data_IF_350037815358
#
_entry.id   IF_350037815358
#
_cell.length_a   1.000
_cell.length_b   1.000
_cell.length_c   1.000
_cell.angle_alpha   90.00
_cell.angle_beta   90.00
_cell.angle_gamma   90.00
#
_symmetry.space_group_name_H-M   'P 1'
#
loop_
_entity.id
_entity.type
_entity.pdbx_description
1 polymer ?
#
# COMPACT_ATOMS: atom_id res chain seq x y z
N UNK A 1 -76.08 23.53 -19.40
CA UNK A 1 -74.85 23.11 -19.15
C UNK A 1 -73.87 24.41 -19.42
N UNK A 2 -73.74 25.54 -18.62
CA UNK A 2 -72.50 25.44 -17.60
C UNK A 2 -71.54 24.50 -17.57
N UNK A 3 -70.30 25.00 -17.60
CA UNK A 3 -69.46 26.43 -16.94
C UNK A 3 -68.11 26.39 -16.95
N UNK A 4 -67.63 26.93 -18.11
CA UNK A 4 -66.10 28.13 -17.26
C UNK A 4 -65.06 27.45 -16.85
N UNK A 5 -63.63 28.38 -17.24
CA UNK A 5 -62.93 28.77 -16.59
C UNK A 5 -61.40 27.96 -17.03
N UNK A 6 -60.47 28.78 -17.59
CA UNK A 6 -59.45 29.75 -17.38
C UNK A 6 -58.69 29.76 -16.34
N UNK A 7 -57.35 29.77 -16.79
CA UNK A 7 -56.04 30.43 -16.42
C UNK A 7 -55.37 30.02 -16.68
N UNK A 8 -54.38 31.38 -17.30
CA UNK A 8 -52.67 30.93 -17.44
C UNK A 8 -52.02 31.07 -16.21
N UNK A 9 -50.56 31.77 -16.59
CA UNK A 9 -49.51 30.73 -16.79
C UNK A 9 -48.67 30.39 -15.73
N UNK A 10 -47.57 29.85 -15.92
CA UNK A 10 -46.27 29.72 -14.57
C UNK A 10 -44.92 29.36 -15.40
N UNK A 11 -43.82 30.44 -15.35
CA UNK A 11 -42.58 30.21 -15.53
C UNK A 11 -41.95 29.43 -14.09
N UNK A 12 -41.25 28.17 -14.48
CA UNK A 12 -40.75 27.87 -13.45
C UNK A 12 -39.16 28.26 -13.73
N UNK A 13 -38.37 29.57 -13.01
CA UNK A 13 -37.40 29.32 -13.11
C UNK A 13 -36.48 28.94 -12.18
N UNK A 14 -35.78 27.47 -12.04
CA UNK A 14 -34.61 26.81 -11.60
C UNK A 14 -33.32 27.05 -11.57
N UNK A 15 -33.21 27.85 -10.39
CA UNK A 15 -32.23 28.47 -10.23
C UNK A 15 -30.81 27.26 -9.08
N UNK A 16 -29.75 27.47 -10.15
CA UNK A 16 -28.91 27.17 -8.77
C UNK A 16 -28.43 26.09 -7.99
N UNK A 17 -27.66 24.73 -8.65
CA UNK A 17 -27.15 23.91 -7.93
C UNK A 17 -25.62 24.35 -8.07
N UNK A 18 -25.24 25.07 -7.54
CA UNK A 18 -23.71 25.38 -7.76
C UNK A 18 -23.29 24.77 -5.70
N UNK A 19 -23.14 23.33 -5.67
CA UNK A 19 -22.57 22.63 -4.65
C UNK A 19 -21.28 21.81 -4.87
N UNK A 20 -20.18 23.00 -4.54
CA UNK A 20 -19.42 22.56 -3.51
C UNK A 20 -18.70 21.22 -3.47
N UNK A 21 -17.79 20.79 -4.51
CA UNK A 21 -16.99 19.74 -4.65
C UNK A 21 -15.48 20.33 -3.80
N UNK A 22 -15.36 21.53 -2.97
CA UNK A 22 -14.23 22.11 -2.06
C UNK A 22 -13.94 21.55 -1.17
N UNK A 23 -14.88 20.69 -0.76
CA UNK A 23 -14.40 19.87 0.95
C UNK A 23 -13.83 18.35 1.30
N UNK A 24 -13.71 18.12 -0.17
CA UNK A 24 -12.06 16.68 0.43
C UNK A 24 -11.13 17.72 0.28
N UNK A 25 -10.27 18.07 1.14
CA UNK A 25 -8.70 17.90 0.53
C UNK A 25 -8.25 16.35 0.00
N UNK A 26 -8.33 16.30 -1.51
CA UNK A 26 -7.55 14.82 -2.01
C UNK A 26 -6.71 15.22 -1.07
N UNK A 27 -6.06 14.46 -0.40
CA UNK A 27 -4.59 14.21 0.70
C UNK A 27 -4.30 13.30 -0.76
N UNK A 28 -3.56 14.24 -1.51
CA UNK A 28 -2.46 13.75 -2.08
C UNK A 28 -1.13 14.09 -0.98
N UNK A 29 -0.70 13.13 -0.11
CA UNK A 29 0.09 13.27 -0.03
C UNK A 29 0.87 13.02 -0.84
N UNK A 30 1.93 13.90 -1.35
CA UNK A 30 2.39 13.58 -2.42
C UNK A 30 3.94 12.91 -1.61
N UNK A 31 3.85 11.50 -2.23
CA UNK A 31 4.76 10.63 -1.47
C UNK A 31 5.87 11.35 -2.06
N UNK A 32 6.57 12.20 -1.15
CA UNK A 32 8.05 12.93 -1.48
C UNK A 32 9.12 11.85 -1.91
N UNK A 33 8.98 11.01 -2.91
CA UNK A 33 10.94 10.99 -3.14
C UNK A 33 12.01 11.27 -2.70
N UNK A 34 11.88 11.44 -1.61
CA UNK A 34 13.42 11.93 -0.73
C UNK A 34 13.00 12.39 0.44
N UNK A 35 11.69 11.66 1.05
CA UNK A 35 12.02 11.85 2.54
C UNK A 35 12.43 10.35 3.29
N UNK A 36 13.89 10.62 3.52
CA UNK A 36 14.42 9.35 4.58
C UNK A 36 13.50 9.47 5.81
N UNK A 37 12.27 8.60 5.78
CA UNK A 37 11.27 8.76 7.23
C UNK A 37 11.03 7.09 6.83
N UNK A 38 10.55 6.75 7.94
CA UNK A 38 10.01 5.44 8.01
C UNK A 38 8.66 5.36 7.25
N UNK A 39 8.57 4.37 6.33
CA UNK A 39 7.28 4.36 5.30
C UNK A 39 5.96 4.02 6.98
N UNK A 40 4.88 4.70 6.46
CA UNK A 40 4.02 4.44 7.54
C UNK A 40 3.55 2.94 7.71
N UNK A 41 2.65 2.52 8.51
CA UNK A 41 1.78 1.06 8.79
C UNK A 41 0.64 1.36 8.16
N UNK A 42 -0.27 -0.01 8.26
CA UNK A 42 -1.21 -0.02 8.02
C UNK A 42 -1.97 -0.90 8.62
N UNK A 43 -3.02 -1.29 8.74
CA UNK A 43 -3.75 -2.82 9.53
C UNK A 43 -4.48 -3.30 8.16
N UNK A 44 -4.25 -4.71 8.20
CA UNK A 44 -4.64 -5.42 7.15
C UNK A 44 -5.80 -6.61 8.06
N UNK A 45 -7.26 -6.29 7.99
CA UNK A 45 -8.07 -7.65 8.82
C UNK A 45 -7.74 -8.76 8.43
N UNK A 46 -7.94 -10.00 9.44
CA UNK A 46 -7.26 -11.12 9.24
C UNK A 46 -8.46 -12.41 10.06
N UNK A 47 -8.46 -13.25 9.47
CA UNK A 47 -10.01 -14.25 10.53
C UNK A 47 -8.91 -15.98 10.57
N UNK A 48 -8.53 -15.78 12.24
CA UNK A 48 -7.96 -17.26 12.50
C UNK A 48 -8.39 -18.05 12.48
N UNK A 49 -8.06 -19.27 12.15
CA UNK A 49 -8.99 -20.73 12.08
C UNK A 49 -9.92 -21.11 12.54
N UNK A 50 -9.62 -20.85 13.72
CA UNK A 50 -10.87 -20.80 15.05
C UNK A 50 -12.34 -19.33 14.70
N UNK A 51 -11.95 -18.79 13.99
CA UNK A 51 -12.92 -17.54 13.42
C UNK A 51 -12.42 -16.43 14.13
N UNK A 52 -11.51 -16.75 15.30
CA UNK A 52 -11.30 -14.99 16.09
C UNK A 52 -10.85 -13.98 14.88
N UNK A 53 -10.99 -13.04 14.84
CA UNK A 53 -10.98 -11.99 14.48
C UNK A 53 -9.38 -11.20 14.67
N UNK A 54 -8.96 -10.66 13.76
CA UNK A 54 -7.41 -9.57 14.28
C UNK A 54 -7.43 -8.91 13.02
N UNK A 55 -5.99 -8.46 13.13
CA UNK A 55 -5.33 -7.67 12.43
C UNK A 55 -3.90 -7.75 12.09
N UNK A 56 -3.04 -8.07 10.67
CA UNK A 56 -2.06 -7.62 10.42
C UNK A 56 -1.45 -6.07 10.64
N UNK A 57 -0.90 -5.61 11.68
CA UNK A 57 0.29 -4.30 10.94
C UNK A 57 1.21 -4.83 9.76
N UNK A 58 1.05 -3.84 8.80
CA UNK A 58 1.49 -3.72 7.62
C UNK A 58 2.56 -2.55 7.30
N UNK A 59 3.56 -2.82 6.73
CA UNK A 59 4.43 -1.73 6.28
C UNK A 59 4.28 -1.58 4.91
N UNK A 60 3.82 -0.56 4.42
CA UNK A 60 4.07 -0.41 2.70
C UNK A 60 2.57 0.73 2.47
N UNK A 61 2.11 0.09 0.79
CA UNK A 61 1.29 1.79 0.87
C UNK A 61 0.15 0.60 0.54
N UNK A 62 -0.80 1.25 1.44
CA UNK A 62 -2.26 0.81 2.12
C UNK A 62 -2.90 0.68 0.40
N UNK A 63 -3.69 -0.76 -0.07
CA UNK A 63 -4.32 -0.96 -0.86
C UNK A 63 -3.55 -1.09 -1.97
N UNK A 64 -2.01 -1.25 -1.84
CA UNK A 64 -0.91 -1.57 -3.46
C UNK A 64 -0.23 -2.61 -2.77
N UNK A 65 0.83 -2.93 -2.25
CA UNK A 65 1.44 -3.88 -1.37
C UNK A 65 2.16 -3.58 -0.07
N UNK A 66 2.86 -4.59 0.70
CA UNK A 66 3.54 -4.24 2.00
C UNK A 66 4.01 -5.19 2.58
N UNK A 67 4.65 -5.89 3.42
CA UNK A 67 4.61 -7.06 4.54
C UNK A 67 4.21 -6.63 5.59
N UNK A 68 3.93 -7.70 6.45
CA UNK A 68 3.60 -8.01 8.27
C UNK A 68 5.39 -7.17 8.86
N UNK A 69 4.88 -5.89 9.10
CA UNK A 69 6.23 -5.33 9.98
C UNK A 69 6.40 -5.81 11.18
N UNK A 70 7.67 -5.69 11.11
CA UNK A 70 8.60 -6.38 11.53
C UNK A 70 9.78 -5.53 12.01
N UNK A 71 10.73 -5.59 12.62
CA UNK A 71 11.80 -5.11 13.05
C UNK A 71 12.81 -5.84 12.14
N UNK A 72 13.92 -4.84 11.53
CA UNK A 72 15.28 -5.44 10.88
C UNK A 72 15.78 -5.36 11.89
N UNK A 73 17.40 -6.20 12.45
CA UNK A 73 18.52 -5.93 12.37
C UNK A 73 19.45 -6.59 11.89
N UNK A 74 20.20 -5.40 12.25
CA UNK A 74 21.45 -5.70 10.96
C UNK A 74 22.15 -7.01 11.17
N UNK A 75 22.41 -7.84 9.99
CA UNK A 75 23.00 -8.93 9.48
C UNK A 75 22.29 -10.35 10.12
N UNK A 76 20.77 -9.61 10.54
CA UNK A 76 19.74 -11.06 11.05
C UNK A 76 18.99 -10.99 9.72
N UNK A 77 18.76 -12.68 9.11
CA UNK A 77 17.84 -13.17 8.41
C UNK A 77 16.66 -13.69 8.60
N UNK A 78 15.59 -12.51 9.09
CA UNK A 78 14.17 -13.25 9.59
C UNK A 78 13.38 -13.05 7.88
N UNK A 79 12.06 -14.03 8.68
CA UNK A 79 11.18 -13.98 7.97
C UNK A 79 10.04 -12.70 7.71
N UNK A 80 9.94 -12.47 6.74
CA UNK A 80 8.80 -11.33 6.26
C UNK A 80 8.05 -11.51 4.83
N UNK A 81 6.54 -11.69 5.33
CA UNK A 81 5.58 -12.08 4.49
C UNK A 81 4.84 -10.75 3.55
N UNK A 82 5.23 -10.90 2.58
CA UNK A 82 4.72 -10.34 1.63
C UNK A 82 3.50 -10.31 0.64
N UNK A 83 2.43 -8.90 0.98
CA UNK A 83 1.44 -9.21 0.26
C UNK A 83 1.25 -7.86 -0.82
N UNK A 84 0.41 -8.44 -1.48
CA UNK A 84 0.14 -7.47 -3.13
C UNK A 84 -1.66 -6.79 -3.24
N UNK A 85 -1.49 -5.81 -3.41
CA UNK A 85 -3.71 -6.05 -3.53
C UNK A 85 -3.78 -4.96 -4.95
N UNK A 86 -4.63 -5.19 -5.54
CA UNK A 86 -5.19 -4.43 -6.66
C UNK A 86 -5.89 -5.77 -8.17
N UNK A 87 -5.36 -5.82 -9.10
CA UNK A 87 -5.34 -6.50 -9.84
C UNK A 87 -4.60 -8.34 -10.06
N UNK A 88 -5.42 -9.19 -10.00
CA UNK A 88 -4.11 -10.35 -10.10
C UNK A 88 -3.58 -10.57 -11.02
N UNK A 89 -4.21 -9.72 -12.05
CA UNK A 89 -3.12 -10.08 -13.73
C UNK A 89 -1.76 -9.29 -13.24
N UNK A 90 -1.62 -8.14 -12.20
CA UNK A 90 -0.42 -7.26 -11.72
C UNK A 90 0.18 -7.88 -10.99
N UNK A 91 0.19 -9.15 -10.36
CA UNK A 91 1.51 -9.93 -9.28
C UNK A 91 1.07 -11.49 -9.49
N UNK A 92 -0.10 -11.97 -9.60
CA UNK A 92 -0.28 -13.66 -9.50
C UNK A 92 0.80 -13.94 -10.70
N UNK A 93 2.37 -14.88 -10.14
CA UNK A 93 2.96 -15.70 -10.74
C UNK A 93 3.85 -14.70 -11.31
N UNK A 94 4.51 -13.53 -10.96
CA UNK A 94 5.06 -12.51 -11.34
C UNK A 94 6.65 -12.25 -10.63
N UNK A 95 7.74 -12.14 -10.93
CA UNK A 95 8.65 -12.25 -10.11
C UNK A 95 8.72 -10.95 -9.25
N UNK A 96 8.83 -10.63 -7.75
CA UNK A 96 8.72 -9.74 -7.10
C UNK A 96 11.11 -9.76 -7.12
N UNK A 97 10.69 -8.59 -6.92
CA UNK A 97 12.16 -8.19 -6.88
C UNK A 97 12.56 -6.90 -6.06
N UNK A 98 13.42 -6.95 -4.90
CA UNK A 98 13.58 -5.73 -3.96
C UNK A 98 15.20 -5.57 -3.67
N UNK A 99 15.68 -4.70 -3.71
CA UNK A 99 16.77 -3.70 -3.88
C UNK A 99 16.81 -2.82 -2.46
N UNK A 100 18.02 -3.36 -1.40
CA UNK A 100 18.10 -2.27 -0.27
C UNK A 100 19.14 -1.03 -0.48
N UNK A 101 18.67 0.17 -0.03
CA UNK A 101 19.40 1.17 -0.49
C UNK A 101 19.59 1.78 0.66
N UNK A 102 20.68 2.02 1.07
CA UNK A 102 20.79 2.66 2.69
C UNK A 102 21.15 4.54 1.81
N UNK A 103 21.29 5.42 3.10
CA UNK A 103 21.72 6.64 2.60
C UNK A 103 23.14 7.20 2.30
N UNK A 104 24.05 6.02 2.19
CA UNK A 104 25.16 6.15 1.54
C UNK A 104 25.40 5.79 0.05
N UNK A 105 24.17 5.25 0.20
CA UNK A 105 24.07 5.05 -1.80
C UNK A 105 24.80 3.49 -1.77
N UNK A 106 25.02 2.54 -0.77
CA UNK A 106 25.45 1.25 -0.46
C UNK A 106 23.86 0.53 -1.47
N UNK A 107 24.27 -0.34 -2.26
CA UNK A 107 22.99 -1.12 -2.87
C UNK A 107 22.84 -2.45 -2.64
N UNK A 108 22.24 -3.20 -2.05
CA UNK A 108 22.25 -5.02 -1.69
C UNK A 108 20.59 -5.57 -2.33
N UNK A 109 20.66 -6.18 -3.24
CA UNK A 109 19.90 -7.02 -3.60
C UNK A 109 19.27 -8.04 -2.01
N UNK A 110 18.01 -7.74 -2.23
CA UNK A 110 17.75 -8.25 -0.39
C UNK A 110 16.76 -9.47 -0.95
N UNK A 111 15.83 -9.21 -2.44
CA UNK A 111 15.15 -10.26 -2.23
C UNK A 111 15.04 -10.62 -3.87
N UNK A 112 14.71 -11.77 -4.38
CA UNK A 112 13.88 -12.25 -5.73
C UNK A 112 13.44 -13.49 -5.83
N UNK A 113 12.14 -13.09 -6.05
CA UNK A 113 11.36 -14.40 -5.69
C UNK A 113 9.87 -14.77 -6.48
N UNK A 114 9.05 -15.14 -6.56
CA UNK A 114 8.16 -15.42 -7.65
C UNK A 114 6.76 -15.14 -6.40
N UNK A 115 5.58 -14.25 -6.57
CA UNK A 115 4.54 -14.40 -5.97
C UNK A 115 3.96 -15.70 -6.10
N UNK A 116 3.07 -15.91 -5.30
CA UNK A 116 2.14 -16.89 -5.30
C UNK A 116 0.76 -16.13 -5.13
N UNK A 117 -0.28 -17.60 -4.73
CA UNK A 117 -1.91 -16.90 -5.04
C UNK A 117 -2.33 -16.07 -3.79
N UNK A 118 -3.41 -16.24 -3.19
CA UNK A 118 -3.96 -15.36 -2.64
C UNK A 118 -3.94 -16.07 -1.35
N UNK A 119 -4.12 -14.56 -0.20
CA UNK A 119 -3.97 -14.57 1.35
C UNK A 119 -4.33 -13.44 1.82
N UNK A 120 -4.63 -13.62 3.05
CA UNK A 120 -4.92 -12.25 4.11
C UNK A 120 -5.71 -11.29 3.32
N UNK A 121 -6.15 -11.65 2.35
CA UNK A 121 -7.23 -10.14 1.51
C UNK A 121 -6.35 -10.02 0.18
N UNK A 122 -5.33 -10.29 0.12
CA UNK A 122 -4.32 -9.58 -0.83
C UNK A 122 -4.54 -11.07 -2.02
N UNK A 123 -4.53 -10.47 -3.21
CA UNK A 123 -4.21 -11.32 -4.43
C UNK A 123 -3.16 -12.05 -4.86
N UNK A 124 -2.10 -11.44 -4.33
CA UNK A 124 -0.81 -12.32 -4.05
C UNK A 124 0.04 -12.50 -3.25
N UNK A 125 0.93 -13.06 -2.77
CA UNK A 125 1.56 -13.28 -1.30
C UNK A 125 3.02 -13.92 -1.52
N UNK A 126 3.92 -13.93 -0.72
CA UNK A 126 5.06 -14.82 -0.88
C UNK A 126 5.79 -14.45 0.10
N UNK A 127 5.92 -15.58 1.32
CA UNK A 127 6.69 -15.28 2.44
C UNK A 127 8.75 -15.41 1.95
N UNK A 128 9.32 -14.48 2.87
CA UNK A 128 10.29 -14.25 2.44
C UNK A 128 11.49 -13.98 3.13
N UNK A 129 12.74 -15.09 3.12
CA UNK A 129 13.87 -14.61 4.09
C UNK A 129 14.45 -13.22 3.55
N UNK A 130 14.60 -11.92 4.93
CA UNK A 130 15.32 -10.67 4.19
C UNK A 130 16.48 -10.45 5.56
N UNK A 131 17.78 -9.56 5.10
CA UNK A 131 18.65 -9.29 5.83
C UNK A 131 19.30 -7.94 4.97
N UNK A 132 19.66 -6.98 5.87
CA UNK A 132 20.27 -5.86 5.70
C UNK A 132 21.74 -5.84 6.65
N UNK A 133 22.96 -5.33 6.29
CA UNK A 133 23.76 -5.50 6.63
C UNK A 133 24.28 -4.55 7.72
N UNK A 134 24.08 -3.29 7.41
CA UNK A 134 23.95 -2.54 8.52
C UNK A 134 22.68 -1.32 9.14
N UNK A 135 23.64 -0.73 10.36
CA UNK A 135 21.73 0.20 10.86
C UNK A 135 21.89 1.21 10.18
N UNK A 136 20.76 1.77 10.42
CA UNK A 136 20.15 2.85 10.03
C UNK A 136 19.47 2.48 9.00
N UNK A 137 18.73 3.91 8.52
CA UNK A 137 17.34 3.73 7.25
C UNK A 137 17.72 3.49 6.23
N UNK A 138 17.08 2.53 5.51
CA UNK A 138 17.40 1.67 4.17
C UNK A 138 16.07 1.76 3.17
N UNK A 139 16.18 1.90 2.11
CA UNK A 139 15.45 2.24 1.27
C UNK A 139 15.29 0.73 0.38
N UNK A 140 13.78 0.09 0.83
CA UNK A 140 13.68 -0.87 -0.30
C UNK A 140 12.95 -0.72 -1.35
N UNK A 141 13.50 -0.71 -2.99
CA UNK A 141 13.15 -0.70 -4.27
C UNK A 141 12.50 -1.85 -4.29
N UNK A 142 10.95 -1.42 -4.47
CA UNK A 142 10.18 -2.92 -4.83
C UNK A 142 9.63 -2.42 -6.33
N UNK A 143 10.44 -4.10 -6.98
CA UNK A 143 9.77 -4.55 -8.56
C UNK A 143 9.00 -5.21 -8.53
N UNK A 144 7.77 -5.78 -8.96
CA UNK A 144 7.20 -6.47 -9.96
C UNK A 144 7.50 -6.89 -11.77
N UNK A 145 7.94 -8.14 -12.08
CA UNK A 145 8.71 -8.51 -13.28
C UNK A 145 9.46 -6.94 -14.00
N UNK A 146 10.30 -6.26 -13.39
CA UNK A 146 10.83 -5.18 -13.55
C UNK A 146 10.44 -3.82 -13.22
N UNK A 147 9.04 -4.19 -13.35
CA UNK A 147 8.54 -2.28 -13.65
C UNK A 147 8.38 -1.80 -11.79
N UNK A 148 9.02 -0.55 -11.80
CA UNK A 148 9.21 -0.20 -10.22
C UNK A 148 7.55 0.22 -9.46
N UNK A 149 7.29 -0.90 -8.43
CA UNK A 149 6.07 -0.69 -7.98
C UNK A 149 5.93 0.48 -6.63
N UNK A 150 6.98 1.17 -5.76
CA UNK A 150 7.40 2.01 -5.22
C UNK A 150 8.42 1.57 -4.27
N UNK A 151 8.60 2.50 -3.00
CA UNK A 151 9.59 2.45 -1.97
C UNK A 151 9.17 1.92 -0.64
N UNK A 152 9.79 1.18 -0.09
CA UNK A 152 9.37 1.36 1.49
C UNK A 152 10.93 1.62 2.27
N UNK A 153 10.39 2.76 3.10
CA UNK A 153 11.83 3.09 4.01
C UNK A 153 11.47 2.08 5.28
N UNK A 154 12.56 1.65 5.57
CA UNK A 154 12.73 0.69 6.86
C UNK A 154 13.50 1.20 7.64
N UNK A 155 14.12 1.55 9.37
CA UNK A 155 14.62 1.37 10.36
C UNK A 155 15.31 0.15 10.57
N UNK A 156 16.90 0.05 10.15
CA UNK A 156 17.27 -1.37 10.82
C UNK A 156 18.03 -1.15 12.25
N UNK A 157 17.95 -2.09 13.18
CA UNK A 157 18.78 -1.67 14.07
C UNK A 157 20.04 -2.33 14.55
N UNK A 158 20.37 -1.85 15.22
CA UNK A 158 22.32 -2.72 15.73
C UNK A 158 21.95 -3.97 15.98
N UNK A 159 22.96 -4.95 15.88
CA UNK A 159 23.05 -6.71 16.42
C UNK A 159 23.24 -5.97 17.55
N UNK A 160 22.90 -6.72 18.81
CA UNK A 160 23.46 -6.93 20.02
C UNK A 160 24.48 -7.45 20.22
#
# INVERSE_FOLDING_TARGET
>A
MISVRGLRPAIWSGLLILMLALLYPRSTRVQTAGAWETTGTFEVPAVAADGTAFSYTMRGHEGQFGFIDSPFVAGKTDKYMWHFWGNQEDFLYKTLEVTGVNRRGQRVPVLTTTLGGEHNGAVAHTPSMMSLPTPGLWRLEVRVDGNHLGDIVVEVLPSA
#
